data_IF_369395125766
#
_entry.id   IF_369395125766
#
_cell.length_a   1.000
_cell.length_b   1.000
_cell.length_c   1.000
_cell.angle_alpha   90.00
_cell.angle_beta   90.00
_cell.angle_gamma   90.00
#
_symmetry.space_group_name_H-M   'P 1'
#
loop_
_entity.id
_entity.type
_entity.pdbx_description
1 polymer ?
#
# COMPACT_ATOMS: atom_id res chain seq x y z
N UNK A 1 32.94 -3.30 -2.58
CA UNK A 1 32.77 -2.89 -1.18
C UNK A 1 31.43 -2.36 -1.24
N UNK A 2 30.37 -2.46 -0.56
CA UNK A 2 29.18 -1.57 -0.87
C UNK A 2 29.18 -0.72 0.01
N UNK A 3 29.77 0.95 -0.03
CA UNK A 3 29.55 1.69 0.45
C UNK A 3 28.05 2.53 1.08
N UNK A 4 27.57 1.87 2.15
CA UNK A 4 26.53 3.07 2.38
C UNK A 4 26.55 4.51 1.94
N UNK A 5 26.78 5.16 1.34
CA UNK A 5 26.98 6.55 0.92
C UNK A 5 26.00 6.87 -0.24
N UNK A 6 25.01 6.26 -0.71
CA UNK A 6 24.51 6.66 -1.94
C UNK A 6 23.46 7.70 -1.64
N UNK A 7 22.48 9.10 -2.10
CA UNK A 7 22.21 9.52 -1.46
C UNK A 7 20.78 9.36 -2.06
N UNK A 8 20.05 7.98 -2.67
CA UNK A 8 19.18 7.48 -2.42
C UNK A 8 18.94 6.66 -1.39
N UNK A 9 19.43 5.95 -0.57
CA UNK A 9 19.80 5.39 0.54
C UNK A 9 19.52 6.09 2.12
N UNK A 10 19.60 7.43 1.52
CA UNK A 10 19.52 8.56 2.38
C UNK A 10 18.11 9.38 2.24
N UNK A 11 17.69 9.33 1.39
CA UNK A 11 15.83 9.36 1.18
C UNK A 11 15.60 8.58 0.87
N UNK A 12 15.57 7.14 1.03
CA UNK A 12 14.69 5.97 1.60
C UNK A 12 14.36 6.08 3.22
N UNK A 13 15.40 6.26 3.71
CA UNK A 13 14.80 6.14 5.14
C UNK A 13 13.48 7.08 5.25
N UNK A 14 13.22 8.56 5.17
CA UNK A 14 11.83 8.84 5.42
C UNK A 14 10.57 8.52 4.79
N UNK A 15 10.59 8.00 3.46
CA UNK A 15 9.53 7.35 2.34
C UNK A 15 8.96 6.61 3.31
N UNK A 16 10.05 5.21 3.43
CA UNK A 16 9.65 3.90 3.80
C UNK A 16 9.32 3.88 5.17
N UNK A 17 9.98 4.54 6.20
CA UNK A 17 9.65 4.86 7.75
C UNK A 17 8.08 5.38 8.03
N UNK A 18 7.80 6.48 6.50
CA UNK A 18 6.91 6.99 6.88
C UNK A 18 5.37 6.20 6.50
N UNK A 19 5.65 5.05 5.13
CA UNK A 19 4.90 4.11 4.86
C UNK A 19 4.53 2.81 6.25
N UNK A 20 5.86 2.40 6.49
CA UNK A 20 5.93 1.59 7.53
C UNK A 20 4.61 2.14 9.16
N UNK A 21 5.45 3.30 9.42
CA UNK A 21 4.00 3.63 10.26
C UNK A 21 2.85 3.59 9.81
N UNK A 22 2.53 4.09 8.64
CA UNK A 22 1.19 3.92 8.15
C UNK A 22 0.84 2.39 7.94
N UNK A 23 1.21 1.60 8.06
CA UNK A 23 1.25 0.21 7.64
C UNK A 23 1.16 -0.60 9.19
N UNK A 24 1.95 0.05 10.41
CA UNK A 24 1.72 -0.45 11.40
C UNK A 24 0.28 0.48 11.81
N UNK A 25 -0.11 1.35 11.73
CA UNK A 25 -1.90 2.06 12.00
C UNK A 25 -2.60 1.33 11.49
N UNK A 26 -2.25 0.55 10.09
CA UNK A 26 -3.40 -0.21 9.92
C UNK A 26 -3.15 -1.21 9.98
N UNK A 27 -2.67 -1.86 10.61
CA UNK A 27 -2.65 -3.28 11.26
C UNK A 27 -3.24 -3.41 12.47
N UNK A 28 -3.42 -2.16 13.23
CA UNK A 28 -4.20 -1.68 14.56
C UNK A 28 -5.54 -1.91 14.26
N UNK A 29 -6.11 -1.54 13.16
CA UNK A 29 -7.88 -1.15 12.38
C UNK A 29 -8.46 -2.61 12.22
N UNK A 30 -9.35 -2.89 12.60
CA UNK A 30 -10.66 -3.69 12.14
C UNK A 30 -10.60 -3.67 10.57
N UNK A 31 -11.62 -4.73 10.33
CA UNK A 31 -11.59 -4.50 8.65
C UNK A 31 -12.81 -3.63 8.42
N UNK A 32 -14.04 -3.09 9.26
CA UNK A 32 -14.26 -2.12 9.06
C UNK A 32 -13.88 -0.54 9.02
N UNK A 33 -12.92 -0.23 9.85
CA UNK A 33 -12.04 1.14 10.09
C UNK A 33 -11.27 0.76 9.07
N UNK A 34 -10.59 0.39 9.03
CA UNK A 34 -9.54 0.38 7.40
C UNK A 34 -10.23 0.48 6.50
N UNK A 35 -11.24 -0.44 6.20
CA UNK A 35 -12.07 0.31 4.67
C UNK A 35 -12.60 1.78 4.55
N UNK A 36 -13.02 1.99 5.97
CA UNK A 36 -13.51 3.75 6.29
C UNK A 36 -12.96 4.61 5.89
N UNK A 37 -11.68 3.90 7.02
CA UNK A 37 -10.43 5.13 6.36
C UNK A 37 -10.04 5.03 4.80
N UNK A 38 -9.76 4.07 4.30
CA UNK A 38 -9.44 4.13 2.77
C UNK A 38 -10.14 4.70 1.63
N UNK A 39 -11.68 4.64 2.23
CA UNK A 39 -12.61 5.45 1.70
C UNK A 39 -12.74 6.86 2.08
N UNK A 40 -12.38 7.19 3.06
CA UNK A 40 -12.44 8.87 3.85
C UNK A 40 -10.97 9.60 2.83
N UNK A 41 -10.00 8.91 3.20
CA UNK A 41 -8.59 9.57 3.20
C UNK A 41 -8.50 9.29 0.80
N UNK A 42 -9.22 8.42 0.42
CA UNK A 42 -9.07 8.73 -1.14
C UNK A 42 -10.31 8.55 -1.86
N UNK A 43 -11.37 8.72 -1.00
CA UNK A 43 -12.61 9.04 -2.03
C UNK A 43 -13.60 7.85 -2.78
N UNK A 44 -12.05 6.45 -3.12
CA UNK A 44 -12.75 5.59 -3.24
C UNK A 44 -13.12 4.37 -3.31
N UNK A 45 -14.40 4.00 -3.64
CA UNK A 45 -15.37 2.98 -3.57
C UNK A 45 -15.04 1.37 -4.01
N UNK A 46 -13.63 0.77 -3.71
CA UNK A 46 -13.35 -0.15 -4.68
C UNK A 46 -14.13 -1.50 -5.12
N UNK A 47 -14.64 -1.81 -6.28
CA UNK A 47 -15.31 -2.70 -6.67
C UNK A 47 -14.04 -4.44 -6.81
N UNK A 48 -13.30 -4.28 -7.08
CA UNK A 48 -12.18 -5.57 -7.30
C UNK A 48 -11.00 -5.10 -6.31
N UNK A 49 -10.43 -6.41 -6.60
CA UNK A 49 -8.96 -5.94 -6.02
C UNK A 49 -7.58 -5.05 -6.53
N UNK A 50 -8.03 -5.25 -7.54
CA UNK A 50 -7.14 -4.12 -8.44
C UNK A 50 -7.42 -2.55 -7.76
N UNK A 51 -8.86 -2.56 -8.04
CA UNK A 51 -9.34 -1.23 -6.95
C UNK A 51 -8.81 -1.01 -6.01
N UNK A 52 -8.97 -2.23 -5.47
CA UNK A 52 -8.42 -2.09 -3.99
C UNK A 52 -6.83 -1.71 -3.15
N UNK A 53 -6.29 -2.61 -4.29
CA UNK A 53 -4.82 -2.16 -4.33
C UNK A 53 -4.22 -0.51 -4.80
N UNK A 54 -5.08 -0.11 -5.34
CA UNK A 54 -5.03 0.93 -6.13
C UNK A 54 -5.23 1.89 -4.68
N UNK A 55 -6.56 1.96 -4.07
CA UNK A 55 -7.29 2.62 -3.09
C UNK A 55 -6.34 2.48 -1.97
N UNK A 56 -5.91 1.16 -1.41
CA UNK A 56 -5.25 1.14 -0.58
C UNK A 56 -3.45 2.06 -0.49
N UNK A 57 -2.88 2.05 -1.91
CA UNK A 57 -1.41 2.61 -2.26
C UNK A 57 -1.92 4.02 -2.03
N UNK A 58 -3.00 4.68 -2.41
CA UNK A 58 -3.39 6.12 -2.74
C UNK A 58 -3.43 6.70 -0.96
N UNK A 59 -4.04 5.72 -0.15
CA UNK A 59 -4.41 5.97 1.12
C UNK A 59 -3.05 6.03 1.85
N UNK A 60 -2.07 4.83 1.44
CA UNK A 60 -0.98 4.53 1.89
C UNK A 60 0.25 6.14 1.38
N UNK A 61 -0.10 6.81 0.96
CA UNK A 61 0.27 7.86 -0.18
C UNK A 61 -0.21 9.04 0.81
N UNK A 62 -1.53 9.02 1.38
CA UNK A 62 -2.13 10.61 1.51
C UNK A 62 -1.09 11.38 2.48
N UNK A 63 -1.35 12.11 1.51
CA UNK A 63 -0.08 13.66 2.27
C UNK A 63 1.12 13.08 2.40
N UNK A 64 1.71 12.41 1.73
CA UNK A 64 2.91 11.84 1.97
C UNK A 64 3.57 12.47 0.56
N UNK A 65 5.15 13.37 1.04
CA UNK A 65 5.76 13.58 -0.19
C UNK A 65 6.67 11.68 -0.82
N UNK A 66 6.68 11.68 -1.57
CA UNK A 66 7.17 10.41 -1.74
C UNK A 66 8.91 10.77 -2.75
N UNK A 67 8.90 11.89 -2.50
CA UNK A 67 9.95 12.20 -2.73
C UNK A 67 10.84 11.17 -4.35
N UNK A 68 9.76 11.10 -5.58
CA UNK A 68 10.55 10.23 -6.40
C UNK A 68 10.26 9.20 -6.41
N UNK A 69 9.54 8.16 -5.34
CA UNK A 69 9.59 7.28 -4.81
C UNK A 69 8.45 6.55 -5.19
N UNK A 70 8.11 5.65 -6.62
CA UNK A 70 6.95 4.87 -6.99
C UNK A 70 6.63 3.95 -5.52
N UNK A 71 5.43 4.22 -5.12
CA UNK A 71 4.64 3.11 -4.12
C UNK A 71 3.68 2.40 -5.10
N UNK A 72 3.80 1.16 -4.75
CA UNK A 72 2.87 0.12 -5.36
C UNK A 72 2.59 -1.03 -4.50
N UNK A 73 1.26 -1.90 -4.58
CA UNK A 73 0.74 -3.26 -4.57
C UNK A 73 1.69 -4.35 -5.05
N UNK A 74 3.01 -4.70 -4.18
CA UNK A 74 3.41 -6.29 -4.77
C UNK A 74 2.34 -7.54 -4.60
N UNK A 75 1.43 -7.68 -5.03
CA UNK A 75 0.52 -9.31 -5.76
C UNK A 75 0.31 -9.85 -3.92
N UNK A 76 0.41 -9.32 -3.00
CA UNK A 76 0.19 -9.69 -1.55
C UNK A 76 1.05 -10.07 -0.86
N UNK A 77 2.91 -9.70 -1.24
CA UNK A 77 3.65 -9.64 -0.76
C UNK A 77 3.79 -8.58 0.02
N UNK A 78 3.28 -7.56 -0.51
CA UNK A 78 3.34 -6.03 0.76
C UNK A 78 3.51 -5.37 -0.13
N UNK A 79 3.90 -3.99 -0.21
CA UNK A 79 4.22 -2.47 -0.77
C UNK A 79 5.47 -2.49 -1.09
N UNK A 80 5.54 -2.54 -2.49
CA UNK A 80 7.33 -2.34 -2.87
C UNK A 80 7.00 -0.90 -3.16
N UNK A 81 8.10 -0.27 -2.58
CA UNK A 81 8.72 1.34 -2.80
C UNK A 81 10.09 0.78 -4.09
N UNK A 82 9.79 1.73 -5.20
CA UNK A 82 10.83 1.79 -6.41
C UNK A 82 11.13 3.56 -6.36
N UNK A 83 12.66 3.49 -6.79
CA UNK A 83 13.57 4.51 -7.08
C UNK A 83 14.32 4.27 -7.95
N UNK A 84 14.77 4.20 -9.32
CA UNK A 84 15.71 4.24 -10.25
C UNK A 84 16.01 2.66 -10.25
N UNK A 85 17.10 2.31 -9.85
CA UNK A 85 17.67 0.71 -9.55
C UNK A 85 17.54 0.38 -8.02
N UNK A 86 16.84 1.05 -6.99
CA UNK A 86 16.14 0.50 -5.69
C UNK A 86 15.20 0.07 -6.29
N UNK A 87 14.99 -0.90 -5.10
CA UNK A 87 13.40 -1.91 -4.85
C UNK A 87 13.55 -2.02 -3.56
N UNK A 88 12.60 -2.37 -2.37
CA UNK A 88 12.34 -2.33 -1.53
C UNK A 88 11.19 -2.48 -1.19
N UNK A 89 10.83 -4.06 -0.31
CA UNK A 89 9.11 -4.47 0.14
C UNK A 89 9.22 -4.62 0.68
N UNK A 90 7.83 -3.80 1.63
CA UNK A 90 7.60 -3.87 3.17
C UNK A 90 6.54 -4.56 2.84
N UNK A 91 6.99 -5.50 4.31
CA UNK A 91 5.73 -6.77 4.42
C UNK A 91 3.95 -5.89 4.93
N UNK A 92 3.18 -6.45 4.72
CA UNK A 92 1.83 -6.19 5.13
C UNK A 92 1.05 -7.07 6.11
N UNK A 93 0.47 -6.28 7.15
CA UNK A 93 -0.37 -7.33 8.39
C UNK A 93 -1.31 -8.28 7.37
N UNK A 94 -1.92 -9.26 7.66
CA UNK A 94 -3.12 -10.09 7.07
C UNK A 94 -4.39 -9.25 6.94
N UNK A 95 -4.80 -8.39 7.66
CA UNK A 95 -5.71 -7.79 7.41
C UNK A 95 -5.87 -6.56 6.40
N UNK A 96 -4.67 -6.00 6.02
CA UNK A 96 -4.29 -5.24 4.68
C UNK A 96 -3.96 -6.24 3.64
N UNK A 97 -3.44 -7.41 3.87
CA UNK A 97 -3.96 -8.37 2.61
C UNK A 97 -5.34 -9.02 1.97
N UNK A 98 -6.03 -9.11 3.32
CA UNK A 98 -7.16 -9.55 3.02
C UNK A 98 -8.40 -8.31 2.70
N UNK A 99 -8.04 -6.87 3.07
CA UNK A 99 -8.67 -5.96 2.68
C UNK A 99 -8.58 -6.10 0.75
N UNK A 100 -7.47 -6.16 0.57
CA UNK A 100 -7.04 -6.49 -1.48
C UNK A 100 -7.87 -7.55 -1.68
N UNK A 101 -7.49 -8.60 -0.74
CA UNK A 101 -8.63 -10.06 -1.95
C UNK A 101 -10.08 -9.89 -1.40
N UNK A 102 -10.57 -9.26 -0.42
CA UNK A 102 -11.85 -8.97 -0.52
C UNK A 102 -12.69 -8.54 -1.33
N UNK A 103 -11.89 -7.68 -2.03
CA UNK A 103 -12.33 -6.70 -2.68
C UNK A 103 -13.17 -7.25 -4.29
N UNK A 104 -11.94 -8.10 -4.61
CA UNK A 104 -11.89 -9.30 -5.72
C UNK A 104 -12.84 -10.21 -5.59
N UNK A 105 -13.79 -10.61 -4.26
CA UNK A 105 -14.42 -11.73 -4.31
C UNK A 105 -15.32 -11.32 -4.23
N UNK A 106 -16.40 -10.43 -4.16
CA UNK A 106 -17.43 -9.40 -4.57
C UNK A 106 -18.12 -9.42 -6.14
N UNK A 107 -16.75 -9.29 -6.72
CA UNK A 107 -16.96 -9.16 -8.51
C UNK A 107 -16.99 -10.48 -9.04
N UNK A 108 -16.50 -11.34 -8.05
CA UNK A 108 -17.02 -12.80 -8.82
C UNK A 108 -18.30 -13.25 -8.71
N UNK A 109 -19.51 -12.61 -7.99
CA UNK A 109 -20.53 -13.50 -7.51
C UNK A 109 -21.91 -12.83 -8.78
N UNK A 110 -21.00 -11.92 -9.65
CA UNK A 110 -22.45 -10.61 -10.65
C UNK A 110 -21.84 -10.93 -12.15
N UNK A 111 -20.40 -12.07 -12.59
CA UNK A 111 -20.49 -11.84 -13.86
C UNK A 111 -21.04 -13.50 -14.57
N UNK A 112 -21.85 -13.40 -14.27
CA UNK A 112 -23.06 -14.76 -15.11
C UNK A 112 -24.46 -14.16 -15.03
N UNK A 113 -24.37 -13.53 -16.48
CA UNK A 113 -25.65 -13.30 -17.41
C UNK A 113 -25.56 -13.10 -18.60
#
# INVERSE_FOLDING_TARGET
MKNPHDPADLMLSPVALAIDERLEVFATLNPVQLSNRIVAETNMQPRDSREAARALVASLTYLLDTHGWEVSWDGGRGIRLHHQSHDVVLGVSDNVAQYVARAGSVASIYSTS
#
